data_IF_300379664910
#
_entry.id   IF_300379664910
#
_cell.length_a   1.000
_cell.length_b   1.000
_cell.length_c   1.000
_cell.angle_alpha   90.00
_cell.angle_beta   90.00
_cell.angle_gamma   90.00
#
_symmetry.space_group_name_H-M   'P 1'
#
loop_
_entity.id
_entity.type
_entity.pdbx_description
1 polymer ?
#
# COMPACT_ATOMS: atom_id res chain seq x y z
N UNK A 1 37.03 24.59 50.65
CA UNK A 1 37.04 25.15 52.19
C UNK A 1 35.41 24.17 52.19
N UNK A 2 35.71 22.70 52.34
CA UNK A 2 34.95 22.06 53.48
C UNK A 2 35.08 22.62 54.53
N UNK A 3 33.92 22.08 55.54
CA UNK A 3 33.86 20.82 56.00
C UNK A 3 32.19 20.53 56.21
N UNK A 4 31.92 18.57 56.47
CA UNK A 4 31.73 18.38 57.57
C UNK A 4 30.28 17.68 57.55
N UNK A 5 30.19 16.69 57.59
CA UNK A 5 29.57 15.47 58.39
C UNK A 5 29.83 15.39 59.84
N UNK A 6 28.97 14.62 60.58
CA UNK A 6 28.14 13.51 61.06
C UNK A 6 26.95 13.69 62.36
N UNK A 7 26.80 12.97 62.80
CA UNK A 7 26.48 11.27 62.63
C UNK A 7 25.64 10.87 63.10
N UNK A 8 25.47 9.00 62.75
CA UNK A 8 24.69 8.17 63.56
C UNK A 8 23.96 8.72 64.92
N UNK A 9 22.53 8.01 64.70
CA UNK A 9 22.15 7.06 66.05
C UNK A 9 21.26 6.23 65.90
N UNK A 10 21.60 5.07 66.40
CA UNK A 10 20.47 3.57 66.49
C UNK A 10 19.88 3.64 67.27
N UNK A 11 18.49 3.25 66.96
CA UNK A 11 17.96 2.27 68.20
C UNK A 11 16.36 2.19 67.65
N UNK A 12 15.73 1.30 67.62
CA UNK A 12 15.42 -0.23 68.40
C UNK A 12 13.66 -0.46 68.56
N UNK A 13 13.59 -1.01 67.74
CA UNK A 13 12.29 -2.38 68.63
C UNK A 13 11.01 -1.67 68.90
N UNK A 14 10.02 -2.36 67.92
CA UNK A 14 9.27 -3.02 68.55
C UNK A 14 8.03 -4.43 67.38
N UNK A 15 7.73 -4.97 67.84
CA UNK A 15 6.83 -6.10 66.62
C UNK A 15 5.41 -5.80 66.97
N UNK A 16 4.68 -6.05 65.76
CA UNK A 16 3.31 -5.77 65.57
C UNK A 16 2.44 -6.60 64.84
N UNK A 17 2.62 -8.16 65.22
CA UNK A 17 2.58 -8.98 63.98
C UNK A 17 0.98 -8.77 63.83
N UNK A 18 0.30 -8.12 62.64
CA UNK A 18 -1.16 -7.93 62.36
C UNK A 18 -0.94 -8.67 61.02
N UNK A 19 -0.68 -10.28 60.77
CA UNK A 19 -1.71 -10.81 59.34
C UNK A 19 -2.69 -10.16 58.89
N UNK A 20 -2.77 -9.42 58.16
CA UNK A 20 -3.35 -9.06 56.83
C UNK A 20 -3.82 -10.94 55.98
N UNK A 21 -5.25 -11.48 55.97
CA UNK A 21 -5.21 -12.53 55.12
C UNK A 21 -4.79 -12.43 53.67
N UNK A 22 -4.37 -13.26 53.50
CA UNK A 22 -3.87 -12.94 51.12
C UNK A 22 -4.87 -12.46 51.04
N UNK A 23 -5.34 -11.55 50.44
CA UNK A 23 -6.16 -11.15 49.24
C UNK A 23 -6.06 -11.95 48.03
N UNK A 24 -7.11 -12.74 48.19
CA UNK A 24 -7.68 -13.58 46.93
C UNK A 24 -7.82 -12.71 46.20
N UNK A 25 -6.92 -13.09 44.82
CA UNK A 25 -6.76 -12.39 43.44
C UNK A 25 -8.28 -12.07 43.31
N UNK A 26 -9.21 -10.78 42.89
CA UNK A 26 -9.92 -10.50 42.85
C UNK A 26 -10.25 -11.31 41.78
N UNK A 27 -11.02 -12.62 41.49
CA UNK A 27 -11.85 -13.19 40.04
C UNK A 27 -12.14 -11.68 39.39
N UNK A 28 -12.13 -11.61 38.14
CA UNK A 28 -12.93 -10.61 37.13
C UNK A 28 -13.60 -10.58 37.00
N UNK A 29 -14.89 -10.77 37.85
CA UNK A 29 -16.57 -10.64 37.58
C UNK A 29 -16.71 -10.28 35.91
N UNK A 30 -17.00 -11.21 35.04
CA UNK A 30 -17.25 -10.69 33.67
C UNK A 30 -18.55 -9.55 33.74
N UNK A 31 -17.36 -8.46 33.06
CA UNK A 31 -18.52 -6.96 32.56
C UNK A 31 -19.49 -7.87 32.08
N UNK A 32 -20.83 -7.05 32.30
CA UNK A 32 -21.79 -7.15 31.78
C UNK A 32 -21.75 -6.55 30.53
N UNK A 33 -22.39 -7.44 29.13
CA UNK A 33 -22.15 -6.70 28.12
C UNK A 33 -22.90 -5.98 27.60
N UNK A 34 -22.05 -4.88 26.72
CA UNK A 34 -22.97 -3.50 26.72
C UNK A 34 -24.21 -4.12 25.31
N UNK A 35 -25.03 -3.05 25.80
CA UNK A 35 -26.72 -3.41 24.58
C UNK A 35 -25.83 -3.82 23.42
N UNK A 36 -24.71 -3.02 22.54
CA UNK A 36 -24.73 -3.70 21.29
C UNK A 36 -23.78 -4.84 21.24
N UNK A 37 -22.93 -5.48 22.66
CA UNK A 37 -22.70 -6.59 22.20
C UNK A 37 -23.75 -7.66 22.80
N UNK A 38 -24.97 -7.64 22.95
CA UNK A 38 -25.79 -8.09 23.60
C UNK A 38 -26.41 -8.68 22.15
N UNK A 39 -26.31 -8.19 20.96
CA UNK A 39 -27.16 -8.03 19.51
C UNK A 39 -26.75 -9.10 19.01
N UNK A 40 -27.66 -9.98 18.61
CA UNK A 40 -26.95 -11.22 16.84
C UNK A 40 -26.04 -10.74 16.17
N UNK A 41 -25.10 -11.60 15.85
CA UNK A 41 -24.28 -11.09 15.06
C UNK A 41 -24.25 -10.28 13.67
N UNK A 42 -25.48 -10.64 12.85
CA UNK A 42 -25.98 -10.48 11.65
C UNK A 42 -26.51 -8.36 11.88
N UNK A 43 -26.97 -8.48 13.05
CA UNK A 43 -27.27 -7.11 13.65
C UNK A 43 -25.67 -6.22 13.53
N UNK A 44 -25.17 -6.23 14.14
CA UNK A 44 -23.67 -6.26 14.36
C UNK A 44 -23.00 -5.91 12.85
N UNK A 45 -23.29 -6.80 12.46
CA UNK A 45 -22.42 -6.50 10.70
C UNK A 45 -23.45 -5.66 10.07
N UNK A 46 -24.41 -5.80 10.17
CA UNK A 46 -25.10 -5.06 9.53
C UNK A 46 -25.30 -3.43 9.59
N UNK A 47 -25.55 -3.00 11.41
CA UNK A 47 -24.75 -1.68 11.91
C UNK A 47 -23.46 -1.12 11.60
N UNK A 48 -22.31 -2.37 11.21
CA UNK A 48 -20.71 -1.96 11.06
C UNK A 48 -21.06 -1.46 9.58
N UNK A 49 -21.76 -2.56 9.01
CA UNK A 49 -21.55 -1.72 7.10
C UNK A 49 -22.60 -0.58 6.94
N UNK A 50 -23.33 -0.64 7.59
CA UNK A 50 -24.40 0.80 7.86
C UNK A 50 -22.97 2.22 8.30
N UNK A 51 -22.54 2.29 9.24
CA UNK A 51 -21.76 3.27 9.95
C UNK A 51 -20.26 3.55 9.37
N UNK A 52 -19.66 2.05 8.77
CA UNK A 52 -18.34 2.07 8.31
C UNK A 52 -17.17 2.49 9.27
N UNK A 53 -17.60 2.42 10.90
CA UNK A 53 -16.74 2.80 11.40
C UNK A 53 -15.74 1.25 11.84
N UNK A 54 -14.39 1.59 11.21
CA UNK A 54 -13.48 0.83 10.68
C UNK A 54 -12.98 0.56 12.54
N UNK A 55 -13.04 1.24 13.08
CA UNK A 55 -12.52 0.98 14.53
C UNK A 55 -13.27 0.44 15.77
N UNK A 56 -14.83 -0.18 15.00
CA UNK A 56 -15.90 -0.75 15.89
C UNK A 56 -15.01 -1.57 16.47
N UNK A 57 -14.42 -2.98 15.53
CA UNK A 57 -13.69 -3.92 16.24
C UNK A 57 -12.72 -3.90 17.58
N UNK A 58 -12.59 -2.55 17.69
CA UNK A 58 -11.28 -2.56 18.87
C UNK A 58 -12.17 -2.19 20.55
N UNK A 59 -13.59 -2.14 20.38
CA UNK A 59 -14.36 -1.61 21.35
C UNK A 59 -14.44 -3.00 22.15
N UNK A 60 -14.71 -4.09 21.43
CA UNK A 60 -14.30 -4.97 22.17
C UNK A 60 -14.14 -6.69 21.59
N UNK A 61 -14.04 -7.93 22.46
CA UNK A 61 -13.26 -9.35 21.69
C UNK A 61 -14.98 -10.13 21.33
N UNK A 62 -15.92 -9.22 21.30
CA UNK A 62 -17.16 -9.35 20.76
C UNK A 62 -17.58 -9.24 20.10
N UNK A 63 -17.23 -7.76 19.29
CA UNK A 63 -17.30 -7.02 18.19
C UNK A 63 -16.35 -7.49 17.10
N UNK A 64 -15.37 -7.49 17.64
CA UNK A 64 -14.24 -7.76 16.71
C UNK A 64 -14.57 -9.40 16.24
N UNK A 65 -15.11 -10.81 17.43
CA UNK A 65 -15.12 -11.72 16.72
C UNK A 65 -16.48 -11.88 15.56
N UNK A 66 -17.55 -10.85 15.92
CA UNK A 66 -19.17 -10.40 15.19
C UNK A 66 -18.06 -10.30 13.75
N UNK A 67 -17.24 -9.67 13.66
CA UNK A 67 -16.43 -8.62 12.49
C UNK A 67 -15.68 -9.49 11.74
N UNK A 68 -14.87 -10.63 12.29
CA UNK A 68 -14.17 -11.24 11.65
C UNK A 68 -13.92 -12.01 10.55
N UNK A 69 -15.23 -12.01 10.12
CA UNK A 69 -15.55 -12.52 9.15
C UNK A 69 -14.71 -12.33 7.51
N UNK A 70 -14.24 -13.06 6.53
CA UNK A 70 -13.37 -12.40 5.26
C UNK A 70 -14.15 -11.90 4.38
N UNK A 71 -15.43 -12.21 4.33
CA UNK A 71 -16.47 -11.57 3.42
C UNK A 71 -16.34 -9.97 3.86
N UNK A 72 -16.57 -9.89 4.94
CA UNK A 72 -16.49 -8.06 5.23
C UNK A 72 -15.34 -7.56 5.04
N UNK A 73 -14.19 -7.72 5.38
CA UNK A 73 -12.80 -7.28 4.80
C UNK A 73 -13.10 -6.74 2.86
N UNK A 74 -13.24 -8.21 2.43
CA UNK A 74 -13.66 -8.29 1.05
C UNK A 74 -14.48 -6.80 0.50
N UNK A 75 -15.12 -6.94 1.10
CA UNK A 75 -16.30 -6.17 0.62
C UNK A 75 -16.04 -4.82 1.05
N UNK A 76 -15.17 -4.18 2.15
CA UNK A 76 -14.76 -2.93 2.66
C UNK A 76 -13.94 -2.69 1.57
N UNK A 77 -12.91 -3.49 1.10
CA UNK A 77 -11.85 -3.31 0.53
C UNK A 77 -12.63 -3.47 -1.41
N UNK A 78 -13.64 -4.17 -1.80
CA UNK A 78 -13.97 -3.79 -3.10
C UNK A 78 -15.13 -2.10 -2.91
N UNK A 79 -15.70 -1.81 -1.56
CA UNK A 79 -16.44 -0.78 -1.64
C UNK A 79 -15.19 0.74 -1.77
N UNK A 80 -13.97 0.45 -1.09
CA UNK A 80 -13.30 1.80 -0.89
C UNK A 80 -12.12 1.87 -1.95
N UNK A 81 -11.93 1.03 -2.95
CA UNK A 81 -10.93 0.53 -3.64
C UNK A 81 -11.39 0.25 -5.07
N UNK A 82 -12.36 0.23 -5.26
CA UNK A 82 -13.36 0.23 -6.79
C UNK A 82 -12.95 1.31 -7.78
N UNK A 83 -12.71 1.51 -8.55
CA UNK A 83 -12.47 2.90 -9.66
C UNK A 83 -13.75 3.31 -9.30
N UNK A 84 -13.72 4.91 -9.88
CA UNK A 84 -14.79 5.22 -10.13
C UNK A 84 -15.11 6.38 -11.25
N UNK A 85 -15.43 5.44 -12.31
CA UNK A 85 -15.35 5.98 -13.75
C UNK A 85 -17.35 5.69 -14.10
N UNK A 86 -17.52 6.80 -14.78
CA UNK A 86 -18.95 6.93 -15.11
C UNK A 86 -19.90 5.32 -15.69
N UNK A 87 -19.24 4.43 -16.76
CA UNK A 87 -19.67 3.39 -16.72
C UNK A 87 -20.13 2.38 -16.03
N UNK A 88 -19.07 2.49 -14.70
CA UNK A 88 -19.40 1.85 -13.29
C UNK A 88 -20.98 1.62 -12.95
N UNK A 89 -21.40 3.42 -12.98
CA UNK A 89 -23.18 3.77 -12.49
C UNK A 89 -24.18 2.66 -13.13
N UNK A 90 -23.66 1.69 -14.27
CA UNK A 90 -24.75 1.31 -15.00
C UNK A 90 -24.62 -0.39 -14.59
N UNK A 91 -25.36 -0.80 -13.71
CA UNK A 91 -25.47 -1.87 -12.93
C UNK A 91 -23.95 -2.94 -12.49
N UNK A 92 -22.59 -1.92 -12.25
CA UNK A 92 -21.51 -2.43 -12.06
C UNK A 92 -21.52 -3.41 -10.67
N UNK A 93 -22.21 -2.38 -9.37
CA UNK A 93 -21.88 -3.14 -8.41
C UNK A 93 -23.63 -3.67 -8.44
N UNK A 94 -23.40 -4.77 -8.51
CA UNK A 94 -24.10 -5.97 -7.87
C UNK A 94 -24.40 -6.14 -6.82
N UNK A 95 -24.70 -6.88 -6.15
CA UNK A 95 -25.56 -7.40 -5.01
C UNK A 95 -24.29 -8.41 -4.33
N UNK A 96 -24.20 -9.40 -5.40
CA UNK A 96 -23.15 -10.33 -5.17
C UNK A 96 -21.70 -9.75 -4.95
N UNK A 97 -21.71 -8.73 -5.79
CA UNK A 97 -19.83 -7.99 -5.64
C UNK A 97 -20.12 -6.76 -4.51
N UNK A 98 -21.04 -6.31 -4.22
CA UNK A 98 -21.00 -5.42 -3.21
C UNK A 98 -22.55 -5.53 -2.51
N UNK A 99 -22.74 -6.02 -1.47
CA UNK A 99 -24.36 -6.26 -0.77
C UNK A 99 -24.88 -5.33 -0.11
N UNK A 100 -26.25 -5.35 -0.38
CA UNK A 100 -26.50 -3.56 0.89
C UNK A 100 -26.40 -4.26 2.00
N UNK A 101 -26.48 -3.10 3.16
CA UNK A 101 -26.33 -1.70 2.70
C UNK A 101 -25.37 -0.88 2.05
N UNK A 102 -24.29 -1.56 1.45
CA UNK A 102 -23.14 -0.86 0.88
C UNK A 102 -23.13 0.06 -0.44
N UNK A 103 -23.06 1.23 -0.67
CA UNK A 103 -23.41 1.65 -1.59
C UNK A 103 -22.34 2.76 -2.39
N UNK A 104 -21.31 1.85 -3.34
CA UNK A 104 -20.17 2.61 -3.69
C UNK A 104 -20.09 4.11 -3.51
N UNK A 105 -21.45 4.84 -4.82
CA UNK A 105 -21.90 6.01 -4.71
C UNK A 105 -21.96 6.85 -3.99
N UNK A 106 -22.72 6.27 -2.48
CA UNK A 106 -23.10 7.11 -1.42
C UNK A 106 -22.01 7.82 -0.62
N UNK A 107 -20.55 7.45 -1.43
CA UNK A 107 -19.58 8.01 -0.68
C UNK A 107 -18.72 9.08 -1.09
N UNK A 108 -18.83 10.21 -0.72
CA UNK A 108 -18.00 10.96 -0.88
C UNK A 108 -16.46 10.84 -1.04
N UNK A 109 -15.43 11.46 -2.51
CA UNK A 109 -14.01 11.08 -2.23
C UNK A 109 -13.31 11.40 -1.41
N UNK A 110 -13.89 12.51 -0.30
CA UNK A 110 -12.99 12.74 0.99
C UNK A 110 -13.48 10.98 1.95
N UNK A 111 -15.08 10.77 1.98
CA UNK A 111 -15.13 9.56 2.47
C UNK A 111 -14.34 8.24 2.29
N UNK A 112 -14.17 8.20 0.69
CA UNK A 112 -13.81 7.00 0.65
C UNK A 112 -11.94 7.22 0.87
N UNK A 113 -11.59 8.46 0.42
CA UNK A 113 -10.00 8.61 0.90
C UNK A 113 -10.18 8.29 2.43
N UNK A 114 -10.77 8.21 3.48
CA UNK A 114 -10.24 8.12 4.96
C UNK A 114 -10.99 6.91 4.96
N UNK A 115 -12.12 6.19 4.44
CA UNK A 115 -12.52 4.83 4.62
C UNK A 115 -10.44 4.01 3.85
N UNK A 116 -10.16 4.03 2.78
CA UNK A 116 -9.37 3.87 2.19
C UNK A 116 -8.18 3.99 3.29
N UNK A 117 -7.68 4.85 3.46
CA UNK A 117 -6.57 4.95 4.76
C UNK A 117 -6.86 4.37 5.88
N UNK A 118 -7.89 4.30 6.35
CA UNK A 118 -7.85 3.09 8.03
C UNK A 118 -7.95 2.10 7.23
N UNK A 119 -8.41 1.14 6.32
CA UNK A 119 -8.45 0.01 5.80
C UNK A 119 -6.74 0.04 5.50
N UNK A 120 -6.35 0.53 5.03
CA UNK A 120 -4.92 0.25 4.57
C UNK A 120 -3.81 -0.10 6.08
N UNK A 121 -4.33 1.14 6.87
CA UNK A 121 -4.26 0.56 8.74
C UNK A 121 -4.18 -0.51 9.24
N UNK A 122 -5.28 -1.18 9.09
CA UNK A 122 -5.54 -2.78 9.68
C UNK A 122 -4.22 -3.81 9.30
N UNK A 123 -4.85 -4.26 10.59
CA UNK A 123 -3.58 -5.59 10.32
C UNK A 123 -3.78 -6.43 9.34
N UNK A 124 -5.55 -6.93 9.18
CA UNK A 124 -5.97 -7.48 8.48
C UNK A 124 -6.16 -7.14 6.23
N UNK A 125 -5.80 -5.77 6.62
CA UNK A 125 -5.46 -5.36 5.25
C UNK A 125 -3.72 -5.97 4.42
N UNK A 126 -3.56 -6.90 3.97
CA UNK A 126 -2.01 -7.92 3.59
C UNK A 126 -2.47 -7.64 1.81
N UNK A 127 -1.25 -7.81 1.71
CA UNK A 127 -0.81 -7.93 0.15
C UNK A 127 -1.99 -9.38 -1.08
N UNK A 128 -2.29 -10.35 0.40
CA UNK A 128 -2.61 -11.25 -0.32
C UNK A 128 -4.24 -10.86 -0.62
N UNK A 129 -5.04 -10.73 0.63
CA UNK A 129 -6.14 -10.09 0.37
C UNK A 129 -6.48 -9.02 -1.09
N UNK A 130 -5.83 -7.73 -0.67
CA UNK A 130 -5.76 -7.06 -1.90
C UNK A 130 -5.69 -7.46 -3.41
N UNK A 131 -4.50 -8.69 -3.58
CA UNK A 131 -4.63 -9.55 -4.57
C UNK A 131 -5.72 -10.66 -5.01
N UNK A 132 -6.25 -10.84 -4.15
CA UNK A 132 -8.07 -11.78 -4.42
C UNK A 132 -8.70 -10.54 -4.84
N UNK A 133 -8.60 -9.39 -4.04
CA UNK A 133 -10.06 -8.28 -4.35
C UNK A 133 -9.59 -7.60 -5.71
N UNK A 134 -8.25 -8.12 -6.04
CA UNK A 134 -7.96 -7.61 -7.28
C UNK A 134 -8.32 -8.33 -8.34
N UNK A 135 -7.97 -9.58 -8.64
CA UNK A 135 -8.44 -10.64 -9.09
C UNK A 135 -9.88 -10.50 -9.75
N UNK A 136 -10.43 -10.55 -8.17
CA UNK A 136 -12.14 -10.71 -8.27
C UNK A 136 -12.84 -9.72 -9.06
N UNK A 137 -11.96 -8.39 -9.03
CA UNK A 137 -12.70 -7.24 -9.41
C UNK A 137 -12.68 -6.91 -11.01
N UNK A 138 -11.47 -8.01 -11.56
CA UNK A 138 -11.26 -7.85 -12.90
C UNK A 138 -12.22 -9.04 -13.65
N UNK A 139 -12.17 -9.79 -12.76
CA UNK A 139 -13.26 -11.27 -13.19
C UNK A 139 -14.91 -10.81 -13.50
N UNK A 140 -14.72 -9.68 -12.45
CA UNK A 140 -16.06 -8.98 -12.73
C UNK A 140 -16.28 -8.37 -13.38
N UNK A 141 -15.51 -7.01 -13.88
CA UNK A 141 -15.50 -6.40 -14.82
C UNK A 141 -15.64 -6.78 -15.77
N UNK A 142 -15.29 -7.88 -16.80
CA UNK A 142 -14.85 -8.88 -17.66
C UNK A 142 -16.28 -9.63 -17.96
N UNK A 143 -16.70 -9.83 -17.16
CA UNK A 143 -18.33 -10.52 -16.69
C UNK A 143 -19.23 -9.66 -17.11
N UNK A 144 -19.55 -8.41 -16.15
CA UNK A 144 -20.36 -7.90 -16.87
C UNK A 144 -20.24 -6.69 -18.05
N UNK A 145 -19.02 -6.08 -18.03
CA UNK A 145 -18.56 -5.34 -19.02
C UNK A 145 -18.05 -5.63 -20.25
N UNK A 146 -17.80 -7.69 -20.49
CA UNK A 146 -17.39 -8.20 -21.84
C UNK A 146 -18.72 -8.99 -22.33
N UNK A 147 -19.79 -9.16 -21.31
CA UNK A 147 -20.59 -10.00 -22.07
C UNK A 147 -21.50 -10.02 -23.11
N UNK A 148 -21.81 -8.48 -23.53
CA UNK A 148 -22.28 -8.40 -24.58
C UNK A 148 -21.06 -8.39 -26.23
N UNK A 149 -20.19 -8.23 -25.84
CA UNK A 149 -19.19 -8.04 -26.73
C UNK A 149 -18.82 -9.86 -27.66
N UNK A 150 -18.47 -9.47 -28.78
CA UNK A 150 -18.33 -10.81 -29.78
C UNK A 150 -16.57 -10.86 -29.77
N UNK A 151 -16.45 -11.65 -29.36
CA UNK A 151 -14.41 -12.21 -29.31
C UNK A 151 -14.57 -13.39 -30.80
N UNK A 152 -12.96 -13.08 -30.91
CA UNK A 152 -13.12 -14.26 -31.85
C UNK A 152 -12.93 -15.29 -30.63
N UNK A 153 -13.07 -17.03 -31.60
CA UNK A 153 -12.80 -18.14 -30.90
C UNK A 153 -11.79 -18.20 -29.91
N UNK A 154 -10.32 -17.72 -30.30
CA UNK A 154 -9.30 -17.66 -29.64
C UNK A 154 -8.71 -17.06 -28.35
N UNK A 155 -9.62 -15.81 -28.57
CA UNK A 155 -9.68 -15.05 -27.91
C UNK A 155 -10.40 -15.37 -26.54
N UNK A 156 -11.57 -15.48 -26.77
CA UNK A 156 -12.59 -16.19 -25.93
C UNK A 156 -11.83 -17.53 -24.99
N UNK A 157 -11.10 -18.68 -25.62
CA UNK A 157 -10.55 -19.21 -24.95
C UNK A 157 -9.24 -18.58 -23.94
N UNK A 158 -8.53 -17.30 -24.42
CA UNK A 158 -7.70 -16.63 -23.53
C UNK A 158 -8.81 -16.02 -22.56
N UNK A 159 -10.00 -15.18 -22.19
CA UNK A 159 -10.51 -15.38 -21.46
C UNK A 159 -10.55 -16.61 -20.26
N UNK A 160 -11.14 -17.41 -20.91
CA UNK A 160 -11.24 -18.43 -19.97
C UNK A 160 -9.98 -19.05 -19.09
N UNK A 161 -8.70 -18.39 -19.84
CA UNK A 161 -7.38 -18.82 -19.11
C UNK A 161 -6.84 -17.81 -17.94
N UNK A 162 -7.55 -17.15 -17.72
CA UNK A 162 -7.03 -15.71 -16.61
C UNK A 162 -6.28 -15.97 -15.36
N UNK A 163 -6.93 -17.54 -15.01
CA UNK A 163 -5.96 -18.02 -14.01
C UNK A 163 -4.96 -17.83 -13.79
N UNK A 164 -4.31 -18.24 -14.93
CA UNK A 164 -2.71 -18.59 -15.32
C UNK A 164 -1.93 -17.14 -15.65
N UNK A 165 -2.37 -16.42 -16.61
CA UNK A 165 -2.26 -14.90 -16.31
C UNK A 165 -2.02 -14.44 -14.91
N UNK A 166 -2.89 -14.64 -14.03
CA UNK A 166 -3.05 -13.72 -12.68
C UNK A 166 -1.83 -14.41 -12.02
N UNK A 167 -1.62 -16.22 -11.78
CA UNK A 167 -0.22 -17.02 -11.16
C UNK A 167 0.74 -16.08 -11.21
N UNK A 168 1.11 -15.57 -12.92
CA UNK A 168 2.43 -15.78 -13.62
C UNK A 168 2.22 -13.88 -13.38
N UNK A 169 1.39 -13.11 -12.76
CA UNK A 169 1.37 -11.34 -12.93
C UNK A 169 2.71 -10.74 -13.15
N UNK A 170 3.53 -11.69 -12.15
CA UNK A 170 5.12 -11.12 -12.01
C UNK A 170 5.66 -10.76 -13.21
N UNK A 171 5.83 -11.81 -14.16
CA UNK A 171 6.66 -11.31 -15.69
C UNK A 171 5.51 -10.34 -16.59
N UNK A 172 4.70 -9.66 -15.77
CA UNK A 172 4.04 -8.93 -17.26
C UNK A 172 5.04 -7.49 -16.76
N UNK A 173 6.13 -7.09 -17.76
CA UNK A 173 6.53 -5.65 -17.44
C UNK A 173 5.96 -4.58 -17.21
N UNK A 174 4.45 -4.71 -18.45
CA UNK A 174 3.35 -3.27 -18.25
C UNK A 174 2.90 -2.97 -17.10
N UNK A 175 2.80 -4.14 -16.03
CA UNK A 175 2.09 -4.17 -15.21
C UNK A 175 2.43 -3.09 -14.20
N UNK A 176 3.86 -2.97 -14.27
CA UNK A 176 5.03 -2.13 -13.33
C UNK A 176 4.72 -0.55 -13.53
N UNK A 177 4.30 -0.39 -15.00
CA UNK A 177 4.23 1.06 -15.09
C UNK A 177 2.99 1.39 -15.71
N UNK A 178 2.03 0.69 -15.40
CA UNK A 178 0.44 0.21 -15.56
C UNK A 178 -0.72 1.39 -15.89
N UNK A 179 -0.33 2.30 -16.23
CA UNK A 179 -0.86 3.39 -16.67
C UNK A 179 -0.96 3.87 -18.62
N UNK A 180 0.35 3.70 -18.76
CA UNK A 180 0.78 3.52 -20.58
C UNK A 180 1.40 2.78 -20.83
N UNK A 181 0.21 1.66 -21.43
CA UNK A 181 0.23 0.30 -22.23
C UNK A 181 -0.78 0.31 -22.99
N UNK A 182 -0.14 -1.12 -23.57
CA UNK A 182 -1.00 -1.66 -25.05
C UNK A 182 -1.49 -2.91 -23.41
N UNK A 183 -1.70 -3.36 -22.58
CA UNK A 183 -2.27 -4.01 -21.90
C UNK A 183 -1.35 -4.97 -21.52
N UNK A 184 -1.45 -6.07 -20.71
CA UNK A 184 -0.31 -7.46 -20.80
C UNK A 184 -1.32 -8.14 -21.62
N UNK A 185 -2.61 -8.64 -21.20
CA UNK A 185 -3.19 -9.59 -22.75
C UNK A 185 -4.27 -8.12 -23.18
N UNK A 186 -4.20 -7.99 -24.58
CA UNK A 186 -5.01 -7.24 -25.38
C UNK A 186 -5.65 -8.44 -26.35
N UNK A 187 -6.91 -8.76 -26.08
CA UNK A 187 -8.03 -8.80 -26.92
C UNK A 187 -8.94 -8.12 -28.09
N UNK A 188 -9.10 -8.65 -29.38
CA UNK A 188 -10.04 -7.66 -30.03
C UNK A 188 -11.37 -8.45 -30.00
N UNK A 189 -12.51 -7.27 -29.77
CA UNK A 189 -13.84 -7.83 -29.88
C UNK A 189 -14.90 -6.61 -30.41
N UNK A 190 -16.07 -7.10 -31.02
CA UNK A 190 -16.76 -6.27 -32.05
C UNK A 190 -17.96 -6.16 -31.01
N UNK A 191 -18.71 -4.84 -30.78
CA UNK A 191 -19.44 -4.30 -30.12
C UNK A 191 -21.05 -4.46 -31.03
N UNK A 192 -21.70 -5.11 -30.80
CA UNK A 192 -22.93 -6.33 -30.79
C UNK A 192 -24.09 -4.98 -31.49
N UNK A 193 -23.87 -3.64 -31.39
CA UNK A 193 -24.84 -3.13 -32.09
C UNK A 193 -24.16 -1.72 -33.04
N UNK A 194 -23.26 -1.88 -33.27
CA UNK A 194 -22.24 -1.08 -34.08
C UNK A 194 -21.17 -1.82 -35.18
N UNK A 195 -20.90 -3.06 -34.60
CA UNK A 195 -20.32 -3.75 -35.33
C UNK A 195 -18.49 -2.70 -35.31
N UNK A 196 -18.48 -2.20 -34.30
CA UNK A 196 -17.64 -1.47 -34.15
C UNK A 196 -16.15 -1.85 -33.70
N UNK A 197 -14.87 -2.11 -33.71
CA UNK A 197 -14.17 -3.01 -33.34
C UNK A 197 -13.74 -2.42 -32.37
N UNK A 198 -13.64 -3.28 -31.14
CA UNK A 198 -12.56 -2.98 -29.57
C UNK A 198 -11.87 -3.38 -29.52
N UNK A 199 -10.89 -2.61 -28.49
CA UNK A 199 -9.85 -3.19 -27.47
C UNK A 199 -9.87 -3.37 -26.07
N UNK A 200 -9.86 -5.00 -25.79
CA UNK A 200 -10.43 -5.15 -24.46
C UNK A 200 -8.55 -5.67 -23.73
N UNK A 201 -8.21 -4.67 -22.95
CA UNK A 201 -7.06 -4.32 -22.40
C UNK A 201 -6.94 -4.90 -20.94
N UNK A 202 -6.01 -5.68 -20.67
CA UNK A 202 -5.99 -6.23 -19.27
C UNK A 202 -4.59 -6.12 -19.05
N UNK A 203 -4.69 -5.73 -16.92
CA UNK A 203 -3.31 -6.05 -17.02
C UNK A 203 -3.03 -6.53 -15.61
N UNK A 204 -2.37 -7.42 -15.56
CA UNK A 204 -2.37 -8.28 -14.40
C UNK A 204 -1.86 -7.89 -12.95
N UNK A 205 -0.40 -7.40 -13.01
CA UNK A 205 0.01 -6.69 -12.49
C UNK A 205 -0.48 -5.54 -11.72
N UNK A 206 -1.65 -4.71 -12.40
CA UNK A 206 -2.13 -3.63 -11.94
C UNK A 206 -3.37 -3.91 -11.65
N UNK A 207 -3.86 -4.98 -12.25
CA UNK A 207 -5.15 -5.19 -11.84
C UNK A 207 -6.20 -4.12 -12.25
N UNK A 208 -6.26 -4.39 -13.69
CA UNK A 208 -6.81 -3.08 -14.11
C UNK A 208 -7.41 -3.88 -15.56
N UNK A 209 -8.44 -3.40 -15.91
CA UNK A 209 -9.33 -3.75 -17.40
C UNK A 209 -9.83 -2.41 -18.23
N UNK A 210 -9.66 -2.04 -19.36
CA UNK A 210 -9.80 -0.99 -19.82
C UNK A 210 -10.92 -1.38 -21.15
N UNK A 211 -11.88 -1.47 -21.79
CA UNK A 211 -12.46 -1.78 -23.07
C UNK A 211 -12.42 -0.33 -23.34
N UNK A 212 -11.92 -0.01 -24.92
CA UNK A 212 -12.06 1.00 -25.56
C UNK A 212 -11.89 0.79 -27.46
N UNK A 213 -12.22 2.00 -28.00
CA UNK A 213 -12.15 1.86 -29.40
C UNK A 213 -10.38 2.01 -29.32
N UNK A 214 -10.09 1.14 -30.83
CA UNK A 214 -8.75 1.45 -31.09
C UNK A 214 -8.39 2.79 -31.10
N UNK A 215 -7.59 3.38 -30.18
CA UNK A 215 -6.96 5.28 -30.13
C UNK A 215 -5.68 5.20 -29.98
N UNK A 216 -4.71 5.34 -30.42
CA UNK A 216 -3.26 6.46 -30.02
C UNK A 216 -3.41 6.74 -28.14
N UNK A 217 -4.15 7.01 -28.21
CA UNK A 217 -4.81 7.84 -27.21
C UNK A 217 -5.33 6.78 -25.85
N UNK A 218 -4.88 6.89 -24.36
CA UNK A 218 -5.42 6.09 -23.46
C UNK A 218 -5.74 7.59 -22.45
N UNK A 219 -7.18 6.95 -22.37
CA UNK A 219 -8.30 7.44 -21.71
C UNK A 219 -8.29 7.00 -19.73
N UNK A 220 -7.88 7.34 -18.80
CA UNK A 220 -7.77 6.99 -17.45
C UNK A 220 -9.26 6.44 -17.45
N UNK A 221 -10.22 7.28 -17.67
CA UNK A 221 -11.98 7.68 -17.43
C UNK A 221 -12.48 6.03 -17.70
N UNK A 222 -12.01 5.56 -18.65
CA UNK A 222 -12.26 3.81 -19.28
C UNK A 222 -11.91 2.88 -18.23
N UNK A 223 -11.09 2.46 -17.51
CA UNK A 223 -10.08 1.75 -16.72
C UNK A 223 -10.98 1.42 -15.47
N UNK A 224 -11.53 0.06 -15.56
CA UNK A 224 -11.92 -0.43 -14.26
C UNK A 224 -10.85 -1.35 -13.55
N UNK A 225 -10.56 -0.82 -12.06
CA UNK A 225 -8.94 -1.12 -11.16
C UNK A 225 -9.32 -1.13 -9.93
N UNK A 226 -8.46 -1.98 -9.12
CA UNK A 226 -8.68 -2.06 -8.14
C UNK A 226 -7.02 -2.20 -7.92
N UNK A 227 -6.22 -1.73 -6.81
CA UNK A 227 -6.64 -0.37 -5.80
C UNK A 227 -6.97 0.65 -6.99
N UNK A 228 -7.70 1.63 -6.08
CA UNK A 228 -7.84 3.06 -7.23
C UNK A 228 -8.23 4.07 -5.66
N UNK A 229 -7.52 4.68 -5.87
CA UNK A 229 -7.04 5.98 -5.19
C UNK A 229 -7.79 7.39 -5.77
N UNK A 230 -8.18 7.78 -5.37
CA UNK A 230 -8.60 9.77 -5.93
C UNK A 230 -7.58 10.35 -6.67
N UNK A 231 -6.69 10.93 -7.75
CA UNK A 231 -6.00 11.83 -7.94
C UNK A 231 -6.14 12.90 -6.72
N UNK A 232 -7.26 13.27 -6.65
CA UNK A 232 -7.19 14.74 -5.96
C UNK A 232 -7.10 14.30 -4.47
N UNK A 233 -8.03 13.48 -3.66
CA UNK A 233 -7.94 12.86 -2.62
C UNK A 233 -7.38 11.72 -2.61
N UNK A 234 -6.35 11.29 -2.53
CA UNK A 234 -5.45 10.22 -2.32
C UNK A 234 -5.51 9.58 -0.67
N UNK A 235 -5.31 8.54 -0.93
CA UNK A 235 -4.86 7.64 0.42
C UNK A 235 -3.72 7.99 1.28
N UNK A 236 -3.95 7.69 2.63
CA UNK A 236 -2.73 8.13 2.94
C UNK A 236 -1.87 6.62 3.20
N UNK A 237 -0.36 6.19 2.69
CA UNK A 237 0.34 5.28 2.36
C UNK A 237 0.46 4.62 4.57
N UNK A 238 -0.11 3.73 4.80
CA UNK A 238 0.38 3.41 6.11
C UNK A 238 1.73 3.05 6.78
N UNK A 239 1.99 3.70 7.84
CA UNK A 239 3.32 3.27 8.34
C UNK A 239 3.97 1.70 8.14
N UNK A 240 3.30 1.36 8.50
CA UNK A 240 3.49 -0.47 8.64
C UNK A 240 4.23 -0.65 7.74
N UNK A 241 4.02 -0.29 6.54
CA UNK A 241 4.50 -0.39 4.82
C UNK A 241 5.97 0.30 5.11
N UNK A 242 6.11 1.42 5.78
CA UNK A 242 7.34 2.16 5.89
C UNK A 242 8.26 2.12 6.51
N UNK A 243 8.08 0.86 7.49
CA UNK A 243 9.17 -0.12 8.81
C UNK A 243 9.68 -1.46 8.06
N UNK A 244 10.89 -1.27 9.21
CA UNK A 244 11.60 -3.10 8.90
C UNK A 244 10.73 -4.04 9.67
N UNK A 245 10.59 -4.98 9.10
CA UNK A 245 11.05 -5.70 8.55
C UNK A 245 10.86 -5.58 7.22
N UNK A 246 11.67 -5.56 6.16
CA UNK A 246 11.58 -5.39 4.48
C UNK A 246 11.47 -7.03 4.13
N UNK A 247 10.02 -7.38 3.95
CA UNK A 247 9.89 -8.64 3.03
C UNK A 247 9.47 -8.32 2.00
N UNK A 248 9.78 -9.56 1.06
CA UNK A 248 8.90 -9.37 -0.56
C UNK A 248 7.65 -8.96 -0.90
N UNK A 249 7.14 -9.87 0.38
CA UNK A 249 5.46 -9.47 -0.05
C UNK A 249 5.12 -7.96 0.30
N UNK A 250 6.28 -7.25 1.77
CA UNK A 250 5.87 -5.77 1.99
C UNK A 250 6.34 -4.98 0.72
N UNK A 251 7.54 -5.23 0.50
CA UNK A 251 8.15 -4.18 -0.68
C UNK A 251 6.92 -4.85 -1.78
N UNK A 252 6.44 -5.66 -2.13
CA UNK A 252 5.16 -6.22 -3.51
C UNK A 252 4.13 -4.98 -2.90
N UNK A 253 3.64 -5.02 -1.93
CA UNK A 253 2.74 -4.34 -1.28
C UNK A 253 2.82 -2.79 -1.54
N UNK A 254 3.74 -2.32 -1.17
CA UNK A 254 4.54 -1.22 -0.97
C UNK A 254 4.22 -0.47 -2.67
N UNK A 255 5.24 -1.10 -3.55
CA UNK A 255 5.17 -1.22 -4.86
C UNK A 255 3.64 -0.74 -5.39
N UNK A 256 3.12 -2.02 -5.13
CA UNK A 256 1.39 -1.91 -5.48
C UNK A 256 0.69 -0.35 -5.29
N UNK A 257 1.27 -0.42 -3.76
CA UNK A 257 0.33 1.46 -3.30
C UNK A 257 1.35 2.49 -3.78
N UNK A 258 2.48 2.53 -4.47
CA UNK A 258 3.23 3.59 -4.15
C UNK A 258 2.57 4.85 -5.04
N UNK A 259 2.03 4.50 -6.24
CA UNK A 259 1.70 5.30 -6.95
C UNK A 259 -0.13 6.05 -6.99
N UNK A 260 -0.74 4.87 -5.69
CA UNK A 260 -2.16 5.15 -5.31
C UNK A 260 -1.78 5.73 -4.11
N UNK A 261 -1.60 5.75 -3.23
CA UNK A 261 -1.17 6.12 -1.72
C UNK A 261 -0.15 7.23 -1.58
N UNK A 262 -0.73 8.06 -0.88
CA UNK A 262 0.70 9.58 -0.99
C UNK A 262 1.74 8.78 -0.19
N UNK A 263 2.93 8.90 0.55
CA UNK A 263 3.98 8.53 1.36
C UNK A 263 4.16 10.08 2.09
N UNK A 264 4.19 11.26 1.18
CA UNK A 264 4.72 12.70 1.76
C UNK A 264 3.62 13.40 2.05
N UNK A 265 3.43 13.87 3.01
CA UNK A 265 1.96 15.40 2.81
C UNK A 265 2.58 16.73 2.48
N UNK A 266 4.12 16.74 2.60
CA UNK A 266 4.53 17.83 2.49
C UNK A 266 5.99 17.65 1.23
N UNK A 267 6.37 18.70 0.35
CA UNK A 267 7.52 18.78 -0.23
C UNK A 267 8.72 18.41 0.35
N UNK A 268 8.52 18.69 1.97
CA UNK A 268 10.15 18.10 2.41
C UNK A 268 10.56 16.89 2.68
N UNK A 269 9.12 15.73 2.25
CA UNK A 269 9.23 14.08 1.90
C UNK A 269 9.74 13.57 3.23
N UNK A 270 9.31 13.91 4.32
CA UNK A 270 9.99 13.62 5.63
C UNK A 270 10.10 11.71 5.90
N UNK A 271 8.72 11.27 5.49
CA UNK A 271 8.56 10.06 5.95
C UNK A 271 9.11 8.94 4.46
N UNK A 272 9.82 9.55 3.18
CA UNK A 272 9.98 8.91 2.27
C UNK A 272 11.43 9.15 3.10
N UNK A 273 12.20 9.99 2.70
CA UNK A 273 13.34 10.72 3.13
C UNK A 273 13.79 9.82 5.01
N UNK A 274 13.22 9.50 5.72
CA UNK A 274 13.11 8.63 7.03
C UNK A 274 13.55 7.08 6.25
N UNK A 275 12.74 6.57 5.62
CA UNK A 275 12.76 5.30 4.81
C UNK A 275 14.09 5.12 4.19
N UNK A 276 14.65 5.82 3.33
CA UNK A 276 15.72 5.36 2.85
C UNK A 276 17.30 5.64 3.73
N UNK A 277 16.92 6.96 4.55
CA UNK A 277 17.64 6.78 5.37
C UNK A 277 17.95 5.61 6.67
N UNK A 278 16.82 4.61 7.01
CA UNK A 278 16.83 3.51 7.85
C UNK A 278 17.31 2.83 7.38
N UNK A 279 16.99 2.48 5.84
CA UNK A 279 17.11 1.33 4.83
C UNK A 279 19.10 1.60 4.94
N UNK A 280 19.62 2.61 4.70
CA UNK A 280 21.21 2.76 4.66
C UNK A 280 21.56 2.17 5.79
N UNK A 281 21.06 2.85 6.83
CA UNK A 281 21.92 2.45 8.26
C UNK A 281 21.99 1.10 8.79
N UNK A 282 20.84 0.49 8.68
CA UNK A 282 20.59 -0.54 8.39
C UNK A 282 21.73 -1.62 7.67
N UNK A 283 22.27 -1.00 6.12
CA UNK A 283 23.09 -1.67 5.98
C UNK A 283 22.22 -2.89 4.53
N UNK A 284 20.68 -2.69 4.54
CA UNK A 284 20.09 -3.62 3.99
C UNK A 284 19.69 -3.17 1.57
N UNK A 285 20.95 -3.56 1.85
CA UNK A 285 21.30 -3.19 -0.28
C UNK A 285 19.95 -3.49 -0.81
N UNK A 286 19.64 -4.35 -1.00
CA UNK A 286 18.40 -5.23 -1.68
C UNK A 286 17.19 -4.25 -1.74
N UNK A 287 17.01 -3.95 -0.52
CA UNK A 287 15.75 -2.97 -0.18
C UNK A 287 16.12 -1.85 -0.46
N UNK A 288 17.38 -1.21 -0.13
CA UNK A 288 17.87 0.33 -1.15
C UNK A 288 17.50 0.63 -2.52
N UNK A 289 18.27 -0.11 -3.14
CA UNK A 289 18.00 -0.71 -4.58
C UNK A 289 16.72 -0.53 -5.37
N UNK A 290 15.50 -1.45 -4.73
CA UNK A 290 14.55 -1.40 -4.89
C UNK A 290 13.28 0.07 -4.76
N UNK A 291 14.13 0.51 -3.49
CA UNK A 291 13.46 1.65 -3.21
C UNK A 291 13.68 2.74 -4.04
N UNK A 292 14.81 2.58 -4.32
CA UNK A 292 15.48 4.17 -4.84
C UNK A 292 14.87 3.88 -6.46
N UNK A 293 14.24 2.75 -7.50
CA UNK A 293 13.72 2.62 -8.45
C UNK A 293 12.43 3.20 -8.33
N UNK A 294 11.77 2.78 -7.39
CA UNK A 294 10.01 3.06 -7.05
C UNK A 294 9.72 4.61 -7.38
N UNK A 295 8.39 4.68 -7.94
CA UNK A 295 7.73 5.86 -8.35
C UNK A 295 6.83 5.81 -7.17
N UNK A 296 6.89 7.37 -6.11
CA UNK A 296 6.20 7.49 -5.28
C UNK A 296 5.13 8.51 -5.25
N UNK A 297 3.92 8.38 -4.76
CA UNK A 297 2.98 9.75 -4.60
C UNK A 297 3.20 10.46 -3.85
N UNK A 298 3.20 11.46 -3.63
CA UNK A 298 3.53 12.44 -2.64
C UNK A 298 1.61 13.49 -2.77
N UNK A 299 1.16 14.02 -1.51
CA UNK A 299 0.06 14.73 -1.59
C UNK A 299 0.00 15.95 -2.03
N UNK A 300 1.32 16.29 -2.49
CA UNK A 300 1.60 17.69 -2.26
C UNK A 300 1.43 17.64 -4.35
N UNK A 301 1.51 16.97 -5.10
CA UNK A 301 1.98 16.63 -6.37
C UNK A 301 0.75 15.43 -6.72
N UNK A 302 0.49 16.01 -8.20
CA UNK A 302 -0.95 15.19 -8.40
C UNK A 302 -0.34 13.84 -9.55
N UNK A 303 1.29 13.04 -9.63
CA UNK A 303 2.00 12.37 -10.58
C UNK A 303 3.06 11.92 -9.04
N UNK A 304 3.37 10.62 -9.58
CA UNK A 304 4.07 10.04 -9.10
C UNK A 304 5.86 10.70 -9.38
N UNK A 305 6.48 10.92 -8.31
CA UNK A 305 7.85 11.12 -8.79
C UNK A 305 8.81 9.63 -8.06
N UNK A 306 9.81 9.95 -9.16
CA UNK A 306 10.94 9.21 -8.42
C UNK A 306 11.41 9.29 -6.66
N UNK A 307 11.48 8.25 -6.13
CA UNK A 307 11.57 8.09 -4.62
C UNK A 307 12.77 9.10 -4.24
N UNK A 308 12.70 9.96 -3.78
CA UNK A 308 13.73 11.30 -3.93
C UNK A 308 14.92 11.12 -3.14
N UNK A 309 15.73 11.11 -3.67
CA UNK A 309 17.15 11.34 -3.15
C UNK A 309 17.65 12.54 -2.58
N UNK A 310 17.86 12.74 -1.19
CA UNK A 310 18.20 13.89 -0.52
C UNK A 310 19.86 13.77 -0.26
N UNK A 311 20.66 15.08 -0.13
CA UNK A 311 22.22 15.38 0.51
C UNK A 311 22.15 14.53 1.58
N UNK A 312 21.09 14.35 2.31
CA UNK A 312 21.02 13.80 3.57
C UNK A 312 21.08 11.92 3.57
N UNK A 313 20.68 11.51 2.44
CA UNK A 313 21.00 9.81 2.12
C UNK A 313 22.23 9.81 1.67
N UNK A 314 22.79 10.66 1.00
CA UNK A 314 24.65 10.47 0.40
C UNK A 314 25.57 10.50 1.76
N UNK A 315 25.24 11.77 2.25
CA UNK A 315 25.95 11.84 3.77
C UNK A 315 25.63 10.80 4.44
N UNK A 316 24.54 10.39 4.78
CA UNK A 316 24.20 8.65 5.38
C UNK A 316 25.43 7.29 4.75
N UNK A 317 25.09 7.63 3.39
CA UNK A 317 25.91 6.42 2.91
C UNK A 317 27.44 6.90 2.92
N UNK A 318 27.77 7.77 2.91
CA UNK A 318 29.32 8.04 3.40
C UNK A 318 29.92 7.59 4.67
N UNK A 319 28.85 7.71 5.66
CA UNK A 319 29.08 7.75 6.85
C UNK A 319 28.75 6.34 7.31
N UNK A 320 27.86 5.83 6.85
CA UNK A 320 27.70 3.49 7.30
C UNK A 320 28.50 2.92 6.13
N UNK A 321 29.79 3.39 5.22
CA UNK A 321 30.46 3.28 4.38
C UNK A 321 31.15 2.13 5.33
N UNK A 322 31.35 0.81 4.80
CA UNK A 322 32.23 0.01 5.45
C UNK A 322 33.65 -0.73 4.70
N UNK A 323 33.33 -0.01 3.30
CA UNK A 323 34.63 -0.20 2.60
C UNK A 323 34.85 1.35 1.57
N UNK A 324 36.21 0.89 0.52
CA UNK A 324 35.97 2.10 -0.42
C UNK A 324 35.09 2.14 -1.38
N UNK A 325 34.94 0.68 -1.80
CA UNK A 325 33.68 0.42 -2.73
C UNK A 325 32.49 0.06 -2.30
N UNK A 326 31.76 1.14 -1.55
CA UNK A 326 30.47 0.88 -0.90
C UNK A 326 29.20 0.73 -1.92
N UNK A 327 28.13 -0.31 -2.10
CA UNK A 327 27.40 -0.03 -3.26
C UNK A 327 26.54 0.47 -2.67
N UNK A 328 26.28 1.01 -1.58
CA UNK A 328 25.07 2.20 -1.83
C UNK A 328 25.51 3.62 -2.59
N UNK A 329 26.93 3.80 -2.29
CA UNK A 329 27.64 4.99 -2.72
C UNK A 329 27.47 4.61 -4.06
N UNK A 330 28.18 4.10 -5.09
CA UNK A 330 27.87 3.80 -6.16
C UNK A 330 26.79 3.74 -6.70
N UNK A 331 25.47 3.15 -6.18
CA UNK A 331 24.33 3.40 -6.42
C UNK A 331 23.69 4.56 -6.54
N UNK A 332 23.98 5.03 -5.70
CA UNK A 332 23.36 6.58 -5.57
C UNK A 332 24.48 7.77 -6.62
N UNK A 333 25.38 7.36 -7.06
CA UNK A 333 26.42 8.19 -7.76
C UNK A 333 26.04 7.81 -9.33
N UNK A 334 25.78 6.81 -9.41
CA UNK A 334 25.02 6.34 -11.05
C UNK A 334 23.83 6.41 -11.27
N UNK A 335 22.97 6.73 -9.98
CA UNK A 335 21.25 6.55 -10.45
C UNK A 335 21.05 7.93 -10.16
N UNK A 336 21.40 8.87 -8.99
CA UNK A 336 21.06 10.16 -8.71
C UNK A 336 21.60 11.15 -8.58
N UNK A 337 23.08 11.01 -9.41
CA UNK A 337 24.19 12.22 -9.10
C UNK A 337 23.25 13.98 -9.14
N UNK A 338 22.81 13.86 -10.22
CA UNK A 338 21.98 14.82 -10.42
C UNK A 338 21.15 15.61 -8.95
N UNK A 339 20.63 14.74 -8.20
CA UNK A 339 19.90 15.53 -6.91
C UNK A 339 20.97 15.88 -5.99
N UNK A 340 21.89 16.04 -6.19
CA UNK A 340 23.28 16.23 -5.42
C UNK A 340 23.53 18.24 -5.48
N UNK A 341 23.16 19.30 -4.76
CA UNK A 341 23.40 20.40 -4.73
C UNK A 341 24.51 20.56 -5.42
N UNK A 342 24.99 21.30 -6.36
CA UNK A 342 25.99 21.46 -7.31
C UNK A 342 27.21 22.46 -6.22
N UNK A 343 26.70 23.42 -5.27
CA UNK A 343 27.09 23.98 -3.91
C UNK A 343 28.37 23.12 -3.13
N UNK A 344 27.52 21.79 -3.00
CA UNK A 344 28.35 21.03 -1.94
C UNK A 344 29.68 19.97 -2.29
N UNK A 345 30.39 20.88 -2.49
CA UNK A 345 31.88 20.17 -3.33
C UNK A 345 32.03 19.24 -2.58
N UNK A 346 32.61 19.58 -1.52
CA UNK A 346 33.13 18.51 -0.20
C UNK A 346 32.41 17.05 -0.11
N UNK A 347 31.45 16.98 -0.14
CA UNK A 347 30.36 16.24 -0.29
C UNK A 347 30.42 15.23 -1.71
N UNK A 348 30.55 15.94 -2.69
CA UNK A 348 30.88 15.69 -4.33
C UNK A 348 32.33 14.86 -4.44
N UNK A 349 33.07 15.75 -3.93
CA UNK A 349 34.40 15.31 -4.34
C UNK A 349 34.92 13.94 -2.99
N UNK A 350 33.97 13.66 -1.55
CA UNK A 350 34.36 12.57 -0.84
C UNK A 350 33.17 11.56 -1.33
N UNK A 351 32.27 11.48 -2.34
CA UNK A 351 31.45 10.66 -2.83
C UNK A 351 32.45 9.82 -4.26
N UNK A 352 32.87 11.04 -4.79
CA UNK A 352 33.73 10.66 -5.88
C UNK A 352 34.99 9.94 -5.39
N UNK A 353 36.21 10.08 -4.15
CA UNK A 353 36.90 9.33 -3.93
C UNK A 353 36.76 7.89 -3.47
N UNK A 354 35.32 7.70 -3.43
CA UNK A 354 34.90 6.00 -2.92
C UNK A 354 34.30 5.35 -4.22
N UNK A 355 33.88 6.15 -4.68
CA UNK A 355 32.68 5.57 -5.96
C UNK A 355 33.79 5.17 -7.37
N UNK A 356 35.23 5.98 -7.47
CA UNK A 356 35.82 5.78 -8.46
C UNK A 356 36.47 4.67 -9.16
N UNK A 357 36.52 3.39 -8.25
CA UNK A 357 37.27 2.07 -8.19
C UNK A 357 37.37 1.60 -9.48
N UNK A 358 36.54 2.36 -10.74
CA UNK A 358 36.44 1.09 -11.91
C UNK A 358 35.80 2.05 -13.26
N UNK A 359 36.44 3.50 -13.14
CA UNK A 359 36.09 4.05 -14.05
C UNK A 359 37.03 4.02 -15.32
N UNK A 360 38.34 4.03 -14.39
CA UNK A 360 39.59 4.06 -15.24
C UNK A 360 39.78 2.46 -15.92
N UNK A 361 39.20 1.57 -16.19
CA UNK A 361 39.87 0.44 -16.91
C UNK A 361 39.48 -0.60 -18.23
N UNK A 362 38.00 0.96 -18.63
CA UNK A 362 37.57 0.44 -19.73
C UNK A 362 37.92 1.39 -20.78
N UNK A 363 38.45 2.78 -21.16
CA UNK A 363 39.36 3.66 -21.41
C UNK A 363 40.55 3.64 -22.26
N UNK A 364 41.15 2.22 -22.12
CA UNK A 364 42.24 2.64 -22.79
C UNK A 364 42.58 0.86 -23.80
N UNK A 365 41.95 0.80 -24.99
CA UNK A 365 42.41 0.01 -26.00
C UNK A 365 41.74 0.48 -27.08
#
# INVERSE_FOLDING_TARGET
>A
MDPVCPPSSQLSRSAGSSGLPPQLPRMNRPQPLSRLESLPVELIQKIFLECLEINLPRASIHIASALSDPLIYTWLIRLAFSSANESSRHGFFTPDFLPPPLDFFALSPAERRDLQTNILQCRWSTLSLMRKCQREYVEHAIRHKCKSLIFSPGDRCRLSNLDECFARRAEFDQGRNGRRGKGDLVLTAKAPNSNADLKVAIWFNFGALQIREPSPVFYETDVFRLPCCSMDYPARMPDKLLRPPWTESKLEFLSLLSTEAYIDETSSYDRSKYVLRQVIRDRDFPTFERLLDMHIRTKVYNYPLRWPARPTHFRAALRYADKEDDPFIKLLVEKRWQELPQNDVRLRDALLARGRSRLHEHGAE
#
